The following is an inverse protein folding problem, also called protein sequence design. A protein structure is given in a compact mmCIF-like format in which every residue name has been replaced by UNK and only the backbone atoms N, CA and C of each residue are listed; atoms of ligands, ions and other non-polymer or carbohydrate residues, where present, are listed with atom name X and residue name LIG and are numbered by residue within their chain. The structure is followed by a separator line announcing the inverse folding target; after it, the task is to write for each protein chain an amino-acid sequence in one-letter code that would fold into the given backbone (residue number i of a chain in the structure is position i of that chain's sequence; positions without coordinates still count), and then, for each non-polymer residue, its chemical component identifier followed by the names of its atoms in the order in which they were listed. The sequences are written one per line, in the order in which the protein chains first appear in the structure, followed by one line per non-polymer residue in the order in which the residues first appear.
data_IF_959259844335
#
_entry.id   IF_959259844335
#
_cell.length_a   1.000
_cell.length_b   1.000
_cell.length_c   1.000
_cell.angle_alpha   90.00
_cell.angle_beta   90.00
_cell.angle_gamma   90.00
#
_symmetry.space_group_name_H-M   'P 1'
#
loop_
_entity.id
_entity.type
_entity.pdbx_description
1 polymer ?
#
# COMPACT_ATOMS: atom_id res chain seq x y z
N UNK A 1 14.66 36.20 -8.90
CA UNK A 1 13.18 36.26 -8.02
C UNK A 1 12.41 35.33 -8.22
N UNK A 2 12.04 35.18 -6.96
CA UNK A 2 11.17 33.57 -6.92
C UNK A 2 10.10 33.28 -7.38
N UNK A 3 9.88 32.53 -8.60
CA UNK A 3 9.10 32.61 -9.56
C UNK A 3 7.35 32.23 -8.84
N UNK A 4 7.52 31.17 -7.61
CA UNK A 4 6.69 30.55 -6.44
C UNK A 4 5.70 31.94 -6.52
N UNK A 5 6.10 33.15 -6.59
CA UNK A 5 5.47 34.29 -5.72
C UNK A 5 4.44 35.12 -6.40
N UNK A 6 4.31 34.12 -8.18
CA UNK A 6 3.61 34.92 -8.88
C UNK A 6 2.42 33.66 -9.26
N UNK A 7 2.56 32.79 -8.90
CA UNK A 7 1.64 31.60 -9.78
C UNK A 7 0.63 31.50 -8.79
N UNK A 8 -0.80 31.45 -9.87
CA UNK A 8 -1.85 31.51 -9.39
C UNK A 8 -2.56 30.24 -9.55
N UNK A 9 -3.13 30.03 -8.43
CA UNK A 9 -3.52 28.49 -7.70
C UNK A 9 -5.34 28.38 -8.05
N UNK A 10 -5.62 28.20 -9.52
CA UNK A 10 -6.92 27.66 -9.48
C UNK A 10 -7.20 26.34 -9.90
N UNK A 11 -8.69 26.20 -9.44
CA UNK A 11 -9.17 25.21 -8.75
C UNK A 11 -9.19 23.50 -10.38
N UNK A 12 -9.22 24.79 -11.88
CA UNK A 12 -8.81 24.26 -13.21
C UNK A 12 -7.47 23.34 -12.62
N UNK A 13 -6.21 23.44 -11.96
CA UNK A 13 -5.10 22.79 -12.10
C UNK A 13 -5.60 21.38 -11.48
N UNK A 14 -6.26 20.40 -10.81
CA UNK A 14 -6.83 19.65 -10.47
C UNK A 14 -7.57 18.52 -11.34
N UNK A 15 -8.08 19.25 -12.68
CA UNK A 15 -8.13 18.79 -13.66
C UNK A 15 -7.58 17.59 -14.62
N UNK A 16 -6.28 18.28 -14.52
CA UNK A 16 -5.37 17.47 -15.52
C UNK A 16 -5.00 16.10 -15.41
N UNK A 17 -5.32 15.34 -16.43
CA UNK A 17 -5.79 13.79 -16.61
C UNK A 17 -4.25 13.39 -15.81
N UNK A 18 -4.20 12.28 -14.98
CA UNK A 18 -3.33 11.49 -14.42
C UNK A 18 -1.73 13.01 -13.50
N UNK A 19 -2.04 13.51 -13.35
CA UNK A 19 -1.28 14.51 -12.79
C UNK A 19 -1.78 15.28 -11.37
N UNK A 20 -0.88 14.96 -10.47
CA UNK A 20 -1.24 15.62 -8.51
C UNK A 20 -1.03 17.36 -8.80
N UNK A 21 -2.05 17.90 -8.06
CA UNK A 21 -1.30 19.35 -8.25
C UNK A 21 0.04 19.59 -7.49
N UNK A 22 0.39 19.35 -7.11
CA UNK A 22 2.32 18.86 -6.99
C UNK A 22 2.86 19.27 -8.24
N UNK A 23 2.31 18.23 -9.07
CA UNK A 23 2.92 17.89 -10.56
C UNK A 23 3.00 18.52 -11.62
N UNK A 24 1.97 19.48 -11.34
CA UNK A 24 1.17 20.57 -12.10
C UNK A 24 2.33 21.73 -11.46
N UNK A 25 2.63 21.85 -10.47
CA UNK A 25 3.00 23.15 -9.70
C UNK A 25 4.52 23.34 -10.46
N UNK A 26 5.39 21.94 -10.20
CA UNK A 26 6.47 21.73 -10.29
C UNK A 26 6.98 21.82 -11.81
N UNK A 27 5.90 21.60 -12.72
CA UNK A 27 5.90 22.42 -14.14
C UNK A 27 6.27 23.33 -14.10
N UNK A 28 5.24 24.42 -13.43
CA UNK A 28 5.20 26.13 -13.74
C UNK A 28 6.27 26.45 -13.02
N UNK A 29 6.64 25.61 -12.08
CA UNK A 29 8.09 26.20 -11.37
C UNK A 29 8.49 24.92 -10.56
N UNK A 30 9.87 24.90 -11.15
CA UNK A 30 10.81 23.41 -11.24
C UNK A 30 11.68 23.62 -9.93
N UNK A 31 11.81 22.60 -9.02
CA UNK A 31 12.42 22.94 -7.80
C UNK A 31 14.19 22.93 -8.40
N UNK A 32 14.53 22.78 -9.20
CA UNK A 32 15.91 22.93 -10.31
C UNK A 32 16.58 24.21 -9.85
N UNK A 33 15.35 25.65 -10.51
CA UNK A 33 15.43 27.05 -9.96
C UNK A 33 15.94 27.41 -8.56
N UNK A 34 15.91 26.72 -7.63
CA UNK A 34 16.01 26.68 -6.04
C UNK A 34 17.11 26.15 -5.60
N UNK A 35 18.12 25.17 -6.35
CA UNK A 35 19.41 24.50 -5.58
C UNK A 35 20.30 25.34 -5.08
N UNK A 36 20.69 25.36 -4.47
CA UNK A 36 21.46 26.10 -3.47
C UNK A 36 20.98 27.37 -2.98
N UNK A 37 19.73 27.23 -2.69
CA UNK A 37 18.88 28.93 -2.07
C UNK A 37 18.01 28.11 -0.76
N UNK A 38 17.87 29.09 -0.17
CA UNK A 38 17.43 28.60 1.40
C UNK A 38 15.47 27.87 1.43
N UNK A 39 15.02 27.86 -0.19
CA UNK A 39 14.49 26.71 -1.15
C UNK A 39 15.27 25.55 -1.16
N UNK A 40 16.03 25.13 -0.88
CA UNK A 40 16.44 23.78 -1.52
C UNK A 40 16.18 22.71 -0.17
N UNK A 41 15.38 21.67 -1.66
CA UNK A 41 15.06 20.67 -0.72
C UNK A 41 13.06 21.03 -0.27
N UNK A 42 12.37 21.80 -0.43
CA UNK A 42 11.14 22.24 -0.88
C UNK A 42 10.44 22.40 -1.71
N UNK A 43 9.48 20.68 -2.36
CA UNK A 43 8.73 21.22 -3.27
C UNK A 43 8.07 22.29 -3.82
N UNK A 44 7.28 22.09 -5.16
CA UNK A 44 6.92 23.01 -5.23
C UNK A 44 5.58 23.79 -4.82
N UNK A 45 4.74 22.58 -3.81
CA UNK A 45 3.72 22.50 -3.30
C UNK A 45 3.94 22.77 -1.73
N UNK A 46 5.04 23.09 -1.17
CA UNK A 46 5.63 23.65 0.11
C UNK A 46 5.59 24.72 0.29
N UNK A 47 6.80 25.08 -1.39
CA UNK A 47 6.93 26.42 -1.55
C UNK A 47 5.78 27.24 -1.56
N UNK A 48 4.24 26.83 -1.96
CA UNK A 48 3.43 27.50 -2.13
C UNK A 48 2.89 27.89 -0.66
N UNK A 49 2.71 26.75 -0.01
CA UNK A 49 2.56 26.91 1.70
C UNK A 49 3.28 27.77 2.41
N UNK A 50 4.54 28.44 2.30
CA UNK A 50 5.39 28.75 2.54
C UNK A 50 5.28 30.56 2.19
N UNK A 51 4.29 30.43 0.86
CA UNK A 51 4.22 31.85 0.21
C UNK A 51 3.24 32.41 1.43
N UNK A 52 1.64 31.27 1.80
CA UNK A 52 0.50 31.95 2.34
C UNK A 52 1.22 31.52 4.36
N UNK A 53 2.32 31.36 4.37
CA UNK A 53 2.65 31.32 6.04
C UNK A 53 2.08 30.04 6.58
N UNK A 54 1.53 29.02 6.15
CA UNK A 54 1.01 27.84 6.25
C UNK A 54 1.83 26.97 6.50
N UNK A 55 1.47 27.37 8.37
CA UNK A 55 2.64 25.82 9.33
C UNK A 55 1.44 24.75 9.45
N UNK A 56 1.56 23.81 8.67
CA UNK A 56 1.23 22.58 8.49
C UNK A 56 1.93 21.32 9.63
N UNK A 57 2.83 21.39 10.24
CA UNK A 57 3.25 20.53 11.54
C UNK A 57 4.21 21.37 12.28
N UNK A 58 4.03 20.39 13.59
CA UNK A 58 5.38 21.05 14.87
C UNK A 58 3.74 22.16 16.09
N UNK A 59 5.08 22.58 16.94
CA UNK A 59 4.28 23.25 18.13
C UNK A 59 3.89 24.78 17.91
N UNK A 60 3.83 25.14 16.42
CA UNK A 60 3.56 26.43 16.10
C UNK A 60 2.49 25.89 15.01
N UNK A 61 2.08 24.76 14.29
CA UNK A 61 0.83 24.81 13.90
C UNK A 61 -0.24 25.57 13.48
N UNK A 62 -0.87 26.14 12.27
CA UNK A 62 -1.78 27.24 12.68
C UNK A 62 -2.97 26.05 12.70
N UNK A 63 -4.08 27.08 12.72
CA UNK A 63 -5.32 26.44 12.12
C UNK A 63 -5.30 26.15 11.19
N UNK A 64 -6.84 24.91 10.75
CA UNK A 64 -7.34 24.94 9.01
C UNK A 64 -8.05 26.15 8.79
N UNK A 65 -8.64 27.42 9.63
CA UNK A 65 -8.44 28.68 9.18
C UNK A 65 -7.69 28.86 7.88
N UNK A 66 -6.55 29.09 8.24
CA UNK A 66 -5.51 29.91 7.66
C UNK A 66 -5.73 29.09 6.13
N UNK A 67 -5.95 28.39 5.81
CA UNK A 67 -6.29 27.76 4.34
C UNK A 67 -7.53 28.89 3.58
N UNK A 68 -8.29 29.19 4.00
CA UNK A 68 -9.41 29.92 3.80
C UNK A 68 -9.36 31.40 3.91
N UNK A 69 -8.38 31.92 4.40
CA UNK A 69 -8.11 33.34 4.48
C UNK A 69 -8.36 33.96 2.70
N UNK A 70 -7.79 33.55 1.71
CA UNK A 70 -8.14 34.09 0.58
C UNK A 70 -8.49 32.48 -0.18
N UNK A 71 -8.64 33.19 -1.53
CA UNK A 71 -8.92 32.19 -2.75
C UNK A 71 -8.18 30.89 -2.81
N UNK A 72 -6.75 31.93 -3.42
CA UNK A 72 -5.87 31.09 -3.79
C UNK A 72 -5.31 29.75 -2.59
N UNK A 73 -4.94 30.36 -1.36
CA UNK A 73 -4.55 29.38 -0.61
C UNK A 73 -5.94 28.47 -0.44
N UNK A 74 -7.20 28.48 -0.22
CA UNK A 74 -8.15 27.54 -0.11
C UNK A 74 -8.08 26.32 -1.47
N UNK A 75 -7.54 26.82 -2.40
CA UNK A 75 -6.95 25.76 -3.49
C UNK A 75 -5.88 24.49 -3.22
N UNK A 76 -5.39 25.37 -2.34
CA UNK A 76 -4.59 24.06 -1.67
C UNK A 76 -4.90 22.82 -0.69
N UNK A 77 -5.52 23.31 0.16
CA UNK A 77 -6.68 22.40 0.69
C UNK A 77 -6.69 21.18 0.38
N UNK A 78 -7.02 20.58 -0.79
CA UNK A 78 -7.91 19.92 -1.12
C UNK A 78 -5.96 18.70 -1.29
N UNK A 79 -4.69 19.12 -1.79
CA UNK A 79 -3.55 18.58 -1.83
C UNK A 79 -3.28 18.54 -0.61
N UNK A 80 -3.36 19.36 -0.14
CA UNK A 80 -2.84 18.90 1.39
C UNK A 80 -3.28 17.87 2.28
N UNK A 81 -4.87 17.99 2.04
CA UNK A 81 -5.47 16.41 2.50
C UNK A 81 -5.00 15.00 1.65
N UNK A 82 -5.04 15.36 0.70
CA UNK A 82 -4.64 14.67 -0.56
C UNK A 82 -3.58 13.77 0.24
N UNK A 83 -2.10 14.65 0.45
CA UNK A 83 -0.97 14.16 1.11
C UNK A 83 -0.53 13.36 2.76
N UNK A 84 -1.73 14.38 2.99
CA UNK A 84 -1.84 13.69 4.48
C UNK A 84 -1.99 11.88 4.45
N UNK A 85 -2.65 11.79 3.88
CA UNK A 85 -3.32 10.18 3.63
C UNK A 85 -3.00 9.63 3.23
N UNK A 86 -2.38 9.81 1.65
CA UNK A 86 -1.33 9.22 0.94
C UNK A 86 0.27 8.80 2.19
N UNK A 87 0.80 10.32 2.90
CA UNK A 87 1.41 9.42 3.47
C UNK A 87 0.87 8.53 4.76
N UNK A 88 -0.09 8.84 5.42
CA UNK A 88 -0.90 7.39 5.97
C UNK A 88 -1.00 5.89 5.17
N UNK A 89 -0.83 6.29 3.90
CA UNK A 89 -1.11 4.63 3.21
C UNK A 89 0.49 4.15 3.35
N UNK A 90 1.35 4.70 2.78
CA UNK A 90 2.52 4.79 3.35
C UNK A 90 3.33 4.30 4.52
N UNK A 91 2.75 5.13 5.58
CA UNK A 91 3.40 4.65 6.69
C UNK A 91 2.68 3.13 7.48
N UNK A 92 1.42 3.10 6.49
CA UNK A 92 1.12 1.68 6.95
C UNK A 92 1.11 0.51 5.93
N UNK A 93 2.20 0.78 5.30
CA UNK A 93 1.98 0.33 4.08
C UNK A 93 2.35 -1.34 4.28
N UNK A 94 2.10 -2.23 3.80
CA UNK A 94 2.33 -3.52 4.23
C UNK A 94 2.51 -4.93 2.78
N UNK A 95 1.51 -4.15 1.77
CA UNK A 95 1.45 -4.64 0.43
C UNK A 95 2.83 -4.25 0.24
N UNK A 96 3.75 -3.61 -0.22
CA UNK A 96 4.92 -3.72 -0.97
C UNK A 96 5.95 -4.97 -0.53
N UNK A 97 5.39 -5.51 0.87
CA UNK A 97 6.20 -6.55 1.23
C UNK A 97 5.68 -8.03 0.42
N UNK A 98 4.34 -7.92 0.05
CA UNK A 98 3.79 -9.32 -0.23
C UNK A 98 3.63 -9.38 -1.68
N UNK A 99 3.35 -7.97 -2.17
CA UNK A 99 3.48 -8.11 -4.00
C UNK A 99 4.72 -7.42 -4.51
N UNK A 100 4.60 -8.37 -5.47
CA UNK A 100 5.96 -7.99 -6.74
C UNK A 100 5.95 -7.20 -7.64
N UNK A 101 4.83 -6.76 -8.49
CA UNK A 101 4.35 -5.71 -9.18
C UNK A 101 2.95 -4.84 -8.83
N UNK A 102 3.79 -3.40 -9.42
CA UNK A 102 2.06 -2.34 -8.86
C UNK A 102 2.46 -2.19 -10.50
N UNK A 103 1.01 -2.29 -11.03
CA UNK A 103 0.46 -2.00 -12.01
C UNK A 103 -0.77 -0.90 -12.26
N UNK A 104 -0.30 0.16 -12.52
CA UNK A 104 -1.31 1.18 -11.99
C UNK A 104 -1.90 1.73 -13.66
N UNK A 105 -3.16 1.81 -14.21
CA UNK A 105 -4.18 1.71 -15.09
C UNK A 105 -4.94 3.33 -14.81
N UNK A 106 -5.43 3.40 -15.69
CA UNK A 106 -6.36 4.23 -16.32
C UNK A 106 -7.69 3.91 -16.38
N UNK A 107 -8.48 2.57 -16.29
CA UNK A 107 -9.61 2.29 -16.68
C UNK A 107 -9.72 1.23 -15.51
N UNK A 108 -11.09 0.53 -15.61
CA UNK A 108 -11.67 -0.31 -14.85
C UNK A 108 -10.85 -1.96 -15.09
N UNK A 109 -11.12 -1.99 -16.36
CA UNK A 109 -10.45 -3.65 -16.75
C UNK A 109 -9.19 -3.59 -17.01
N UNK A 110 -9.00 -4.63 -16.36
CA UNK A 110 -7.00 -5.19 -16.36
C UNK A 110 -7.48 -6.65 -16.31
N UNK A 111 -6.57 -7.04 -17.21
CA UNK A 111 -5.74 -8.53 -17.45
C UNK A 111 -4.87 -8.81 -16.81
N UNK A 112 -4.50 -9.17 -15.69
CA UNK A 112 -2.96 -9.84 -15.44
C UNK A 112 -2.43 -10.87 -16.49
N UNK A 113 -1.02 -10.69 -16.47
CA UNK A 113 -0.34 -11.92 -17.40
C UNK A 113 -0.14 -13.19 -16.13
N UNK A 114 -0.67 -14.21 -15.93
CA UNK A 114 -0.12 -15.54 -16.21
C UNK A 114 0.79 -16.21 -16.52
N UNK A 115 1.81 -16.78 -15.92
CA UNK A 115 3.00 -17.71 -16.49
C UNK A 115 2.61 -19.09 -15.56
N UNK A 116 2.35 -19.95 -15.97
CA UNK A 116 2.33 -21.04 -16.14
C UNK A 116 3.26 -22.45 -16.67
N UNK A 117 4.49 -22.25 -16.61
CA UNK A 117 5.37 -22.82 -17.71
C UNK A 117 5.27 -24.42 -16.86
N UNK A 118 5.09 -25.37 -17.57
CA UNK A 118 4.97 -26.69 -17.42
C UNK A 118 6.09 -26.94 -16.14
N UNK A 119 6.28 -28.12 -16.16
CA UNK A 119 7.79 -28.71 -14.98
C UNK A 119 9.07 -28.61 -16.51
N UNK A 120 8.54 -29.46 -17.31
CA UNK A 120 9.54 -29.39 -18.29
C UNK A 120 9.67 -28.10 -19.10
N UNK A 121 9.32 -27.00 -19.44
CA UNK A 121 9.69 -25.92 -19.92
C UNK A 121 10.63 -25.18 -18.78
N UNK A 122 10.26 -25.26 -17.58
CA UNK A 122 10.98 -24.80 -16.05
C UNK A 122 12.28 -25.71 -15.95
N UNK A 123 12.29 -26.22 -16.92
CA UNK A 123 13.27 -27.26 -17.08
C UNK A 123 14.46 -26.99 -18.03
N UNK A 124 15.30 -25.82 -18.11
CA UNK A 124 16.64 -25.60 -18.58
C UNK A 124 17.63 -26.45 -19.16
N UNK A 125 17.00 -27.19 -20.25
CA UNK A 125 17.55 -28.53 -20.43
C UNK A 125 19.17 -27.97 -21.14
N UNK A 126 20.48 -28.86 -21.09
CA UNK A 126 21.48 -28.17 -22.37
C UNK A 126 21.15 -29.14 -23.53
N UNK A 127 21.34 -27.88 -23.93
CA UNK A 127 20.41 -27.81 -25.98
C UNK A 127 21.86 -28.23 -26.85
N UNK A 128 21.62 -29.52 -27.22
CA UNK A 128 22.50 -29.54 -28.87
C UNK A 128 22.59 -28.92 -30.04
N UNK A 129 23.63 -28.93 -30.96
CA UNK A 129 23.39 -27.89 -31.93
C UNK A 129 22.26 -28.34 -32.93
N UNK A 130 21.19 -27.63 -32.88
CA UNK A 130 19.99 -28.01 -34.10
C UNK A 130 18.79 -28.34 -33.24
N UNK A 131 18.57 -28.32 -31.76
CA UNK A 131 17.75 -29.13 -31.15
C UNK A 131 16.76 -27.46 -30.98
N UNK A 132 15.35 -27.84 -30.39
CA UNK A 132 14.69 -26.95 -30.26
C UNK A 132 14.49 -26.52 -28.78
N UNK A 133 14.63 -24.89 -28.97
CA UNK A 133 14.71 -24.43 -27.32
C UNK A 133 13.49 -24.43 -26.58
N UNK A 134 13.07 -24.81 -25.12
CA UNK A 134 12.05 -24.78 -24.67
C UNK A 134 11.68 -23.52 -24.52
N UNK A 135 10.26 -23.50 -25.05
CA UNK A 135 9.53 -22.20 -25.26
C UNK A 135 8.51 -21.99 -24.01
N UNK A 136 8.93 -21.08 -22.88
CA UNK A 136 7.89 -20.28 -22.31
C UNK A 136 6.93 -19.46 -22.44
N UNK A 137 5.51 -19.98 -22.45
CA UNK A 137 4.47 -19.50 -23.06
C UNK A 137 4.02 -18.48 -21.73
N UNK A 138 3.89 -16.69 -22.22
CA UNK A 138 3.35 -16.05 -21.21
C UNK A 138 1.75 -15.58 -21.69
N UNK A 139 1.14 -15.69 -20.81
CA UNK A 139 -0.51 -15.86 -21.63
C UNK A 139 -0.95 -14.54 -20.81
N UNK A 140 -2.30 -13.90 -21.18
CA UNK A 140 -2.83 -13.03 -20.49
C UNK A 140 -3.82 -14.22 -19.63
N UNK A 141 -4.67 -14.06 -18.20
CA UNK A 141 -5.58 -14.24 -17.79
C UNK A 141 -6.96 -14.12 -18.75
N UNK A 142 -7.84 -15.26 -18.60
CA UNK A 142 -9.07 -15.07 -18.93
C UNK A 142 -10.07 -13.85 -18.32
N UNK A 143 -9.71 -14.20 -16.90
CA UNK A 143 -10.80 -13.34 -15.92
C UNK A 143 -10.26 -11.76 -15.73
N UNK A 144 -11.14 -10.82 -15.58
CA UNK A 144 -10.43 -9.51 -15.53
C UNK A 144 -10.03 -9.59 -13.74
N UNK A 145 -9.04 -8.89 -13.36
CA UNK A 145 -9.04 -8.50 -12.18
C UNK A 145 -10.00 -7.73 -11.11
N UNK A 146 -10.48 -7.97 -10.34
CA UNK A 146 -11.77 -7.40 -9.56
C UNK A 146 -10.78 -5.79 -8.71
N UNK A 147 -11.27 -4.64 -9.49
CA UNK A 147 -11.11 -3.70 -9.21
C UNK A 147 -12.29 -3.17 -7.63
N UNK A 148 -11.63 -2.92 -6.11
CA UNK A 148 -12.25 -2.41 -5.65
C UNK A 148 -12.33 -1.01 -5.04
N UNK A 149 -13.29 -0.19 -4.95
CA UNK A 149 -12.96 0.72 -4.60
C UNK A 149 -13.31 1.16 -3.32
N UNK A 150 -12.38 1.21 -2.33
CA UNK A 150 -12.42 1.30 -1.28
C UNK A 150 -12.22 3.05 -0.65
N UNK A 151 -13.26 3.83 0.02
CA UNK A 151 -13.18 5.13 0.64
C UNK A 151 -13.94 5.06 1.65
N UNK A 152 -14.00 6.68 1.90
CA UNK A 152 -14.33 6.91 3.22
C UNK A 152 -15.07 8.58 3.64
N UNK A 153 -15.82 8.54 3.62
CA UNK A 153 -16.07 10.37 3.98
C UNK A 153 -16.30 10.50 5.10
N UNK A 154 -15.48 12.01 5.35
CA UNK A 154 -15.32 12.79 6.25
C UNK A 154 -16.31 13.74 6.13
N UNK A 155 -16.93 13.67 7.70
CA UNK A 155 -18.13 14.95 7.65
C UNK A 155 -17.85 15.61 8.76
N UNK A 156 -17.92 16.63 8.82
CA UNK A 156 -17.49 17.66 9.57
C UNK A 156 -18.20 19.24 9.58
N UNK A 157 -18.81 19.49 10.47
CA UNK A 157 -19.15 20.97 10.21
C UNK A 157 -18.03 22.34 10.07
N UNK A 158 -18.43 22.95 9.63
CA UNK A 158 -17.57 23.69 9.35
C UNK A 158 -16.96 24.66 10.56
N UNK A 159 -17.57 25.10 11.75
CA UNK A 159 -16.92 25.59 12.82
C UNK A 159 -16.14 24.42 13.35
N UNK A 160 -16.52 23.28 13.29
CA UNK A 160 -16.00 22.30 14.38
C UNK A 160 -14.26 22.25 13.86
N UNK A 161 -14.50 22.12 12.29
CA UNK A 161 -12.77 21.92 11.33
C UNK A 161 -11.98 23.25 11.61
N UNK A 162 -12.36 24.79 11.28
CA UNK A 162 -11.97 25.80 11.08
C UNK A 162 -10.92 25.97 12.51
N UNK A 163 -11.37 25.75 12.95
CA UNK A 163 -10.70 25.83 14.74
C UNK A 163 -9.78 25.35 15.23
N UNK A 164 -9.79 23.85 13.93
CA UNK A 164 -8.46 22.67 14.59
C UNK A 164 -7.20 23.00 14.41
N UNK A 165 -6.15 22.76 14.87
CA UNK A 165 -4.79 22.60 14.74
C UNK A 165 -4.39 21.62 13.86
N UNK A 166 -3.90 21.82 12.86
CA UNK A 166 -3.17 21.39 11.32
C UNK A 166 -3.09 19.78 11.78
N UNK A 167 -1.96 20.04 12.70
CA UNK A 167 -1.47 18.66 13.42
C UNK A 167 -2.37 17.63 13.69
N UNK A 168 -2.80 18.01 14.46
CA UNK A 168 -3.90 17.31 15.23
C UNK A 168 -4.90 16.53 14.18
N UNK A 169 -5.18 17.64 12.81
CA UNK A 169 -6.08 17.09 11.82
C UNK A 169 -5.36 15.92 11.04
N UNK A 170 -4.06 16.27 10.85
CA UNK A 170 -3.10 15.40 9.99
C UNK A 170 -3.33 14.57 10.56
N UNK A 171 -3.01 13.92 12.04
CA UNK A 171 -2.76 12.49 12.62
C UNK A 171 -4.46 12.29 12.34
N UNK A 172 -5.44 12.45 12.32
CA UNK A 172 -6.93 12.34 12.17
C UNK A 172 -6.80 11.77 10.23
N UNK A 173 -6.24 12.37 9.60
CA UNK A 173 -6.33 11.89 7.83
C UNK A 173 -4.99 10.70 7.86
N UNK A 174 -4.31 10.72 8.66
CA UNK A 174 -3.18 9.74 8.14
C UNK A 174 -3.75 8.14 8.89
N UNK A 175 -4.21 8.58 10.03
CA UNK A 175 -4.85 7.39 10.61
C UNK A 175 -6.15 6.94 9.35
N UNK A 176 -7.07 7.81 8.66
CA UNK A 176 -7.95 7.35 7.37
C UNK A 176 -7.04 6.83 6.69
N UNK A 177 -5.68 7.13 6.24
CA UNK A 177 -4.66 5.95 5.47
C UNK A 177 -4.45 5.20 5.95
N UNK A 178 -4.20 4.66 7.10
CA UNK A 178 -3.71 3.39 7.95
C UNK A 178 -4.65 2.70 7.61
N UNK A 179 -6.61 3.32 7.88
CA UNK A 179 -7.70 2.40 7.24
C UNK A 179 -7.75 1.91 6.15
N UNK A 180 -7.10 2.06 4.72
CA UNK A 180 -7.28 1.80 3.52
C UNK A 180 -6.40 1.01 3.09
N UNK A 181 -5.32 1.07 3.81
CA UNK A 181 -4.25 -0.05 3.68
C UNK A 181 -4.32 -1.06 4.21
N UNK A 182 -4.53 -1.21 5.40
CA UNK A 182 -5.28 -2.27 6.20
C UNK A 182 -6.49 -2.92 5.71
N UNK A 183 -7.38 -2.15 4.71
CA UNK A 183 -8.61 -2.76 4.16
C UNK A 183 -7.85 -3.74 2.81
N UNK A 184 -7.00 -2.74 1.93
CA UNK A 184 -6.36 -3.31 0.95
C UNK A 184 -5.33 -4.76 1.15
N UNK A 185 -5.06 -4.73 2.72
CA UNK A 185 -4.22 -6.05 2.85
C UNK A 185 -5.16 -6.98 3.09
N UNK A 186 -6.70 -6.75 4.12
CA UNK A 186 -7.85 -7.75 4.02
C UNK A 186 -8.23 -8.32 2.47
N UNK A 187 -8.22 -7.25 1.11
CA UNK A 187 -8.47 -7.68 0.05
C UNK A 187 -7.27 -8.35 -0.91
N UNK A 188 -5.91 -8.31 -0.31
CA UNK A 188 -5.19 -9.15 -1.07
C UNK A 188 -5.28 -10.63 -0.24
N UNK A 189 -5.47 -10.65 0.79
CA UNK A 189 -5.43 -12.02 1.63
C UNK A 189 -6.52 -13.10 1.08
N UNK A 190 -7.90 -12.01 0.91
CA UNK A 190 -8.75 -12.82 0.59
C UNK A 190 -8.54 -13.37 -0.81
N UNK A 191 -8.04 -12.63 -1.63
CA UNK A 191 -7.60 -13.01 -3.26
C UNK A 191 -6.54 -14.50 -3.10
N UNK A 192 -5.26 -14.49 -1.88
CA UNK A 192 -4.63 -15.21 -1.73
C UNK A 192 -5.95 -16.80 -1.27
N UNK A 193 -6.31 -16.30 -0.58
CA UNK A 193 -7.03 -17.72 0.32
C UNK A 193 -8.44 -17.98 -0.95
N UNK A 194 -8.86 -17.23 -1.35
CA UNK A 194 -10.38 -17.50 -2.31
C UNK A 194 -10.08 -17.44 -3.58
N UNK A 195 -8.74 -17.35 -4.48
CA UNK A 195 -8.39 -16.38 -5.68
C UNK A 195 -9.30 -15.51 -6.50
N UNK A 196 -8.53 -15.16 -7.36
CA UNK A 196 -8.62 -14.05 -8.01
C UNK A 196 -9.90 -14.10 -9.39
N UNK A 197 -10.24 -15.42 -8.92
CA UNK A 197 -11.30 -15.89 -10.00
C UNK A 197 -11.01 -16.78 -11.22
N UNK A 198 -9.54 -17.05 -11.72
CA UNK A 198 -9.01 -18.23 -12.35
C UNK A 198 -8.98 -19.07 -11.22
N UNK A 199 -10.04 -20.10 -11.06
CA UNK A 199 -9.77 -20.76 -9.84
C UNK A 199 -8.60 -21.62 -9.31
N UNK A 200 -7.92 -20.23 -8.78
CA UNK A 200 -6.69 -20.22 -7.77
C UNK A 200 -6.08 -20.33 -6.84
N UNK A 201 -7.04 -20.60 -5.57
CA UNK A 201 -6.67 -20.11 -4.61
C UNK A 201 -5.51 -20.87 -3.95
N UNK A 202 -5.01 -20.64 -2.87
CA UNK A 202 -4.07 -20.98 -2.32
C UNK A 202 -4.39 -22.27 -1.97
N UNK A 203 -2.98 -23.39 -2.46
CA UNK A 203 -2.72 -25.06 -1.89
C UNK A 203 -2.96 -24.83 -0.05
N UNK A 204 -3.82 -26.02 -0.22
CA UNK A 204 -3.93 -25.91 1.85
C UNK A 204 -2.52 -27.03 1.61
N UNK A 205 -2.02 -26.87 2.71
CA UNK A 205 -1.22 -27.67 3.46
C UNK A 205 -2.04 -27.99 5.26
N UNK A 206 -1.99 -29.06 5.31
CA UNK A 206 -2.52 -29.71 6.45
C UNK A 206 -1.26 -29.60 8.03
N UNK A 207 -1.21 -29.08 9.22
CA UNK A 207 -0.44 -28.84 9.98
C UNK A 207 -0.49 -29.85 10.75
N UNK A 208 0.33 -30.86 11.65
CA UNK A 208 0.18 -32.08 12.21
C UNK A 208 -0.58 -32.07 13.40
N UNK A 209 -0.96 -30.86 14.23
CA UNK A 209 -1.66 -30.90 15.19
C UNK A 209 -2.51 -29.63 15.16
N UNK A 210 -3.42 -29.41 16.45
CA UNK A 210 -4.45 -28.23 16.45
C UNK A 210 -3.74 -26.85 16.77
N UNK A 211 -2.57 -27.03 17.15
CA UNK A 211 -2.00 -25.48 17.65
C UNK A 211 -0.79 -25.53 16.37
N UNK A 212 -0.37 -24.32 16.58
CA UNK A 212 0.84 -24.21 15.20
C UNK A 212 2.31 -24.98 15.91
N UNK A 213 2.76 -26.28 15.32
CA UNK A 213 4.13 -26.18 16.31
C UNK A 213 5.76 -25.98 14.79
N UNK A 214 6.68 -25.48 15.11
CA UNK A 214 7.72 -25.58 14.75
C UNK A 214 8.00 -26.29 12.78
N UNK A 215 7.74 -27.98 13.00
CA UNK A 215 7.31 -28.85 12.01
C UNK A 215 6.06 -28.60 10.78
N UNK A 216 5.31 -27.61 11.44
CA UNK A 216 3.95 -27.26 10.85
C UNK A 216 4.73 -26.02 9.80
N UNK A 217 5.70 -25.06 10.59
CA UNK A 217 6.19 -23.94 9.27
C UNK A 217 7.11 -24.61 8.55
N UNK A 218 8.26 -25.63 9.10
CA UNK A 218 9.21 -26.29 8.17
C UNK A 218 8.06 -26.45 6.87
N UNK A 219 7.30 -27.10 7.18
CA UNK A 219 6.28 -27.98 6.05
C UNK A 219 5.92 -27.01 5.36
N UNK A 220 5.45 -25.54 5.35
CA UNK A 220 4.95 -25.17 4.95
C UNK A 220 6.23 -24.35 3.94
N UNK A 221 7.43 -24.07 4.74
CA UNK A 221 8.22 -23.91 4.02
C UNK A 221 8.84 -24.55 2.65
N UNK A 222 8.97 -25.97 3.43
CA UNK A 222 9.61 -27.19 2.20
C UNK A 222 8.63 -26.88 0.80
N UNK A 223 7.36 -27.23 1.06
CA UNK A 223 5.45 -27.28 0.56
C UNK A 223 5.94 -25.72 -0.94
N UNK A 224 6.58 -24.94 0.06
CA UNK A 224 6.97 -23.47 -1.22
C UNK A 224 8.18 -24.29 -2.50
N UNK A 225 8.58 -24.91 -2.20
CA UNK A 225 9.67 -25.10 -3.05
C UNK A 225 8.90 -25.72 -4.52
N UNK A 226 9.57 -24.50 -6.17
CA UNK A 226 10.80 -24.08 -5.77
C UNK A 226 11.05 -22.29 -5.71
N UNK A 227 10.04 -21.99 -4.82
CA UNK A 227 10.00 -20.78 -4.27
C UNK A 227 10.39 -20.42 -2.66
N UNK A 228 10.80 -18.87 -2.55
CA UNK A 228 10.89 -18.50 -1.51
C UNK A 228 10.74 -18.05 -0.47
N UNK A 229 9.89 -19.04 1.12
CA UNK A 229 8.78 -18.47 1.82
C UNK A 229 9.67 -17.10 2.67
N UNK A 230 9.36 -15.72 1.50
CA UNK A 230 9.63 -14.94 2.32
C UNK A 230 9.14 -14.07 3.68
N UNK A 231 7.48 -14.58 3.03
CA UNK A 231 6.93 -13.30 4.12
C UNK A 231 5.67 -14.35 4.60
N UNK A 232 5.26 -14.29 5.72
CA UNK A 232 4.47 -15.10 6.48
C UNK A 232 3.26 -13.76 7.12
N UNK A 233 2.00 -14.54 6.38
CA UNK A 233 1.00 -13.63 7.20
C UNK A 233 0.00 -14.58 7.89
N UNK A 234 -0.18 -14.04 9.50
CA UNK A 234 -0.43 -14.89 10.74
C UNK A 234 -1.56 -13.84 11.47
N UNK A 235 -2.59 -14.46 11.82
CA UNK A 235 -3.53 -13.51 12.77
C UNK A 235 -2.88 -13.79 14.12
N UNK A 236 -3.44 -12.60 14.97
CA UNK A 236 -3.00 -12.46 16.30
C UNK A 236 -2.91 -13.66 17.28
N UNK A 237 -3.12 -14.70 16.89
CA UNK A 237 -3.37 -15.77 17.58
C UNK A 237 -2.40 -17.05 17.59
N UNK A 238 -2.07 -16.70 15.93
CA UNK A 238 -0.22 -17.54 15.90
C UNK A 238 0.53 -16.55 15.63
N UNK A 239 0.11 -15.41 15.78
CA UNK A 239 1.50 -14.93 16.03
C UNK A 239 2.47 -15.08 17.37
N UNK A 240 1.07 -15.08 18.42
CA UNK A 240 1.60 -15.47 19.67
C UNK A 240 2.00 -16.39 20.49
N UNK A 241 1.30 -17.36 19.49
CA UNK A 241 1.97 -19.03 19.64
C UNK A 241 3.30 -18.98 19.13
N UNK A 242 3.65 -18.41 17.89
CA UNK A 242 4.92 -18.41 16.72
C UNK A 242 5.71 -17.73 18.02
N UNK A 243 5.52 -16.79 18.97
CA UNK A 243 6.07 -15.80 19.81
C UNK A 243 6.42 -16.73 20.63
N UNK A 244 5.71 -17.66 21.58
CA UNK A 244 5.62 -18.15 22.61
C UNK A 244 7.04 -19.60 22.66
N UNK A 245 7.27 -20.34 20.94
CA UNK A 245 7.98 -21.28 20.25
C UNK A 245 9.57 -20.85 20.96
N UNK A 246 9.58 -22.18 21.87
CA UNK A 246 10.90 -22.44 22.10
C UNK A 246 12.48 -21.91 21.50
N UNK A 247 11.95 -22.54 20.20
CA UNK A 247 13.09 -22.00 19.36
C UNK A 247 13.38 -20.57 18.45
N UNK A 248 11.91 -19.67 19.18
CA UNK A 248 12.19 -18.35 19.43
C UNK A 248 11.97 -17.28 20.58
N UNK A 249 12.63 -18.18 21.63
CA UNK A 249 12.66 -17.58 23.03
C UNK A 249 14.52 -17.70 22.94
N UNK A 250 15.46 -18.17 22.23
CA UNK A 250 16.86 -18.07 22.60
C UNK A 250 17.09 -16.27 22.91
N UNK A 251 18.18 -16.14 23.51
CA UNK A 251 18.72 -15.36 24.49
C UNK A 251 19.11 -13.82 23.51
N UNK A 252 19.99 -15.06 22.18
CA UNK A 252 20.01 -13.67 20.76
C UNK A 252 18.75 -13.48 20.08
N UNK A 253 17.86 -14.39 20.22
CA UNK A 253 17.02 -13.50 20.09
C UNK A 253 16.30 -12.24 20.29
N UNK A 254 16.19 -12.53 21.84
CA UNK A 254 16.22 -11.14 22.65
C UNK A 254 17.11 -10.53 22.80
N UNK A 255 18.04 -10.48 22.65
CA UNK A 255 18.83 -9.54 22.37
C UNK A 255 18.59 -8.54 20.98
N UNK A 256 18.60 -9.29 20.02
CA UNK A 256 18.28 -8.47 18.61
C UNK A 256 16.90 -7.81 18.93
N UNK A 257 15.77 -8.44 19.46
CA UNK A 257 14.41 -7.85 19.72
C UNK A 257 14.52 -6.29 20.47
N UNK A 258 15.48 -6.61 21.53
CA UNK A 258 15.64 -5.36 22.21
C UNK A 258 16.05 -4.59 21.91
N UNK A 259 17.65 -4.65 21.04
CA UNK A 259 18.29 -3.74 20.52
C UNK A 259 17.79 -3.12 19.01
N UNK A 260 16.79 -3.66 18.70
CA UNK A 260 16.42 -3.36 17.27
C UNK A 260 14.97 -3.03 16.81
N UNK A 261 14.34 -3.70 18.11
CA UNK A 261 12.75 -3.50 17.92
C UNK A 261 12.20 -4.56 16.93
N UNK A 262 12.81 -5.39 16.08
CA UNK A 262 12.34 -5.96 15.10
C UNK A 262 12.28 -7.32 16.06
N UNK A 263 11.26 -8.67 15.78
CA UNK A 263 11.13 -9.96 15.90
C UNK A 263 12.05 -10.58 15.02
N UNK A 264 12.82 -11.52 16.07
CA UNK A 264 13.12 -12.99 14.55
C UNK A 264 12.08 -13.39 14.43
N UNK A 265 12.16 -13.55 13.06
CA UNK A 265 11.87 -14.17 12.17
C UNK A 265 11.79 -16.01 11.59
N UNK A 266 10.94 -16.35 12.24
CA UNK A 266 10.80 -18.39 11.62
C UNK A 266 11.93 -18.00 10.45
N UNK A 267 12.57 -18.84 9.81
CA UNK A 267 13.28 -19.05 8.50
C UNK A 267 13.77 -17.88 7.74
N UNK A 268 13.66 -16.46 8.66
CA UNK A 268 14.13 -15.23 7.89
C UNK A 268 12.70 -14.56 7.54
N UNK A 269 11.45 -15.36 7.07
CA UNK A 269 10.42 -14.73 6.64
C UNK A 269 9.58 -13.56 7.48
N UNK A 270 9.29 -12.16 6.56
CA UNK A 270 8.53 -11.20 7.42
C UNK A 270 7.48 -11.67 8.05
N UNK A 271 7.14 -11.81 9.35
CA UNK A 271 6.05 -11.89 10.00
C UNK A 271 5.01 -10.69 9.95
N UNK A 272 4.15 -10.91 9.22
CA UNK A 272 3.33 -9.43 9.30
C UNK A 272 1.56 -9.76 10.07
N UNK A 273 1.43 -9.27 10.73
CA UNK A 273 0.25 -9.02 11.47
C UNK A 273 -1.13 -8.99 10.69
N UNK A 274 -2.07 -9.90 10.35
CA UNK A 274 -3.49 -9.68 9.85
C UNK A 274 -3.90 -10.39 10.44
N UNK A 275 -4.62 -9.38 11.75
CA UNK A 275 -5.86 -9.43 12.78
C UNK A 275 -7.45 -9.68 12.17
N UNK A 276 -7.62 -9.50 10.29
CA UNK A 276 -8.73 -10.02 9.77
C UNK A 276 -8.63 -11.57 9.50
N UNK A 277 -7.54 -12.13 9.42
CA UNK A 277 -7.65 -13.22 9.03
C UNK A 277 -8.07 -14.64 10.14
N UNK A 278 -8.81 -15.78 9.25
CA UNK A 278 -9.24 -16.64 10.47
C UNK A 278 -7.82 -17.07 11.34
N UNK A 279 -8.42 -17.49 12.64
CA UNK A 279 -7.53 -17.73 13.56
C UNK A 279 -6.33 -19.09 13.59
N UNK A 280 -7.40 -20.25 12.62
CA UNK A 280 -6.40 -20.97 12.22
C UNK A 280 -5.59 -21.23 11.35
N UNK A 281 -5.21 -20.38 10.29
CA UNK A 281 -4.94 -19.92 8.89
C UNK A 281 -3.42 -19.20 9.82
N UNK A 282 -2.68 -19.72 8.12
CA UNK A 282 -1.36 -19.16 7.97
C UNK A 282 -1.18 -19.12 6.37
N UNK A 283 -0.76 -17.82 6.09
CA UNK A 283 -0.20 -17.72 4.85
C UNK A 283 1.22 -17.68 4.20
N UNK A 284 2.26 -18.46 3.45
CA UNK A 284 3.34 -18.24 3.67
C UNK A 284 3.37 -18.01 1.84
N UNK A 285 3.97 -17.37 1.62
CA UNK A 285 4.17 -16.77 0.08
C UNK A 285 5.54 -16.33 -0.01
N UNK A 286 5.79 -16.11 -1.33
CA UNK A 286 7.09 -15.37 -1.96
C UNK A 286 6.48 -14.01 -2.60
N UNK A 287 7.05 -12.80 -2.01
CA UNK A 287 6.76 -11.44 -2.16
C UNK A 287 7.07 -11.44 -3.74
N UNK A 288 8.17 -11.94 -4.24
CA UNK A 288 8.94 -11.58 -5.62
C UNK A 288 7.94 -12.69 -6.92
N UNK A 289 7.20 -13.25 -6.33
CA UNK A 289 6.25 -13.85 -7.71
C UNK A 289 4.98 -14.07 -7.01
N UNK A 290 4.31 -13.50 -5.68
CA UNK A 290 3.25 -14.40 -5.68
C UNK A 290 1.85 -13.43 -6.12
N UNK A 291 2.05 -11.80 -5.78
CA UNK A 291 0.77 -11.16 -6.47
C UNK A 291 1.20 -10.07 -7.38
N UNK A 292 0.64 -9.56 -7.76
CA UNK A 292 0.13 -8.58 -8.68
C UNK A 292 -0.83 -7.34 -8.04
N UNK A 293 0.10 -6.04 -7.76
CA UNK A 293 -0.79 -5.01 -7.61
C UNK A 293 -1.59 -4.48 -8.47
N UNK A 294 -3.10 -4.07 -8.59
CA UNK A 294 -3.75 -2.90 -10.11
C UNK A 294 -4.10 -1.88 -9.23
N UNK A 295 -3.37 -0.85 -9.41
CA UNK A 295 -4.53 0.16 -8.65
C UNK A 295 -5.06 1.36 -10.14
N UNK A 296 -6.09 1.70 -10.06
CA UNK A 296 -6.35 2.69 -11.08
C UNK A 296 -6.74 4.24 -10.41
N UNK A 297 -5.95 4.57 -10.98
CA UNK A 297 -4.97 5.91 -10.48
C UNK A 297 -5.02 6.18 -9.08
N UNK A 298 -4.52 7.33 -8.63
CA UNK A 298 -3.66 7.72 -7.21
C UNK A 298 -5.31 8.08 -6.23
N UNK A 299 -4.77 8.67 -5.06
CA UNK A 299 -5.96 8.75 -4.13
C UNK A 299 -6.69 10.13 -4.66
N UNK A 300 -8.05 9.41 -5.08
CA UNK A 300 -8.91 10.92 -5.00
C UNK A 300 -9.47 11.46 -3.91
N UNK A 301 -9.37 12.76 -4.01
CA UNK A 301 -10.05 13.47 -2.92
C UNK A 301 -11.34 13.73 -3.98
N UNK A 302 -12.55 13.76 -3.49
CA UNK A 302 -13.40 15.16 -3.80
C UNK A 302 -14.20 15.69 -2.66
N UNK A 303 -13.73 17.25 -2.50
CA UNK A 303 -14.17 17.71 -1.65
C UNK A 303 -14.95 18.65 -2.39
N UNK A 304 -16.43 18.71 -1.09
CA UNK A 304 -18.15 19.64 -1.51
C UNK A 304 -17.64 20.00 -0.24
N UNK A 305 -18.06 21.44 -0.34
CA UNK A 305 -18.95 22.30 0.51
C UNK A 305 -20.37 22.47 0.69
N UNK A 306 -21.07 21.72 1.41
CA UNK A 306 -22.47 21.80 1.40
C UNK A 306 -23.00 23.18 2.08
N UNK A 307 -23.01 23.87 1.42
CA UNK A 307 -23.66 25.52 1.94
C UNK A 307 -24.55 25.53 2.73
N UNK A 308 -26.08 24.98 2.71
CA UNK A 308 -27.13 24.87 3.36
C UNK A 308 -27.37 24.28 4.58
N UNK A 309 -26.22 23.46 4.93
CA UNK A 309 -25.88 22.54 6.12
C UNK A 309 -24.43 23.26 6.77
N UNK A 310 -23.83 24.13 6.32
CA UNK A 310 -22.64 24.18 6.84
C UNK A 310 -21.58 23.20 7.15
N UNK A 311 -21.43 22.04 6.13
CA UNK A 311 -21.32 21.09 6.30
C UNK A 311 -20.02 20.92 5.16
N UNK A 312 -18.71 20.58 5.85
CA UNK A 312 -17.81 20.18 4.81
C UNK A 312 -17.68 18.61 4.76
N UNK A 313 -17.54 18.11 3.33
CA UNK A 313 -17.22 16.76 2.99
C UNK A 313 -16.58 16.34 2.39
N UNK A 314 -15.42 15.37 2.86
CA UNK A 314 -14.15 15.38 1.62
C UNK A 314 -14.40 13.90 1.50
N UNK A 315 -14.37 13.30 0.27
CA UNK A 315 -14.52 11.68 0.34
C UNK A 315 -13.38 11.42 -0.14
N UNK A 316 -12.74 10.61 0.29
CA UNK A 316 -10.94 9.79 0.13
C UNK A 316 -11.58 8.35 -0.30
N UNK A 317 -11.13 8.51 -1.78
CA UNK A 317 -11.43 7.05 -2.22
C UNK A 317 -9.56 6.84 -3.46
N UNK A 318 -9.84 5.14 -3.16
CA UNK A 318 -8.38 4.61 -3.84
C UNK A 318 -9.52 3.21 -4.14
N UNK A 319 -8.57 3.12 -5.64
CA UNK A 319 -9.72 1.76 -6.71
C UNK A 319 -8.21 0.77 -6.40
N UNK A 320 -8.32 -0.16 -6.22
CA UNK A 320 -7.04 -1.29 -6.21
C UNK A 320 -7.67 -2.69 -6.33
N UNK A 321 -6.85 -3.89 -7.18
CA UNK A 321 -7.77 -5.06 -7.17
C UNK A 321 -5.74 -5.66 -6.79
N UNK A 322 -6.12 -7.05 -6.83
CA UNK A 322 -4.97 -8.35 -6.92
C UNK A 322 -4.70 -9.09 -7.61
N UNK A 323 -4.06 -10.00 -8.18
CA UNK A 323 -3.93 -10.55 -9.03
C UNK A 323 -3.08 -11.63 -8.69
N UNK A 324 -2.90 -12.83 -9.12
CA UNK A 324 -1.20 -14.19 -8.64
C UNK A 324 -0.76 -14.48 -9.86
N UNK A 325 0.35 -14.07 -9.86
CA UNK A 325 1.36 -13.59 -10.59
C UNK A 325 1.50 -15.77 -11.00
N UNK A 326 1.78 -16.57 -10.25
CA UNK A 326 1.85 -17.88 -9.91
C UNK A 326 1.58 -18.06 -8.78
N UNK A 327 0.79 -19.26 -9.18
CA UNK A 327 0.03 -19.93 -8.09
C UNK A 327 0.22 -20.61 -7.03
N UNK A 328 1.51 -21.05 -7.11
CA UNK A 328 2.49 -21.89 -6.36
C UNK A 328 3.12 -21.01 -5.54
N UNK A 329 3.08 -19.97 -5.88
CA UNK A 329 4.20 -18.67 -4.81
C UNK A 329 3.53 -18.67 -3.83
N UNK A 330 2.20 -18.82 -3.33
CA UNK A 330 1.23 -19.22 -2.31
C UNK A 330 0.74 -20.08 -1.90
N UNK A 331 1.12 -20.30 -0.50
CA UNK A 331 0.16 -21.78 0.33
C UNK A 331 -0.46 -21.14 1.39
N UNK A 332 -1.18 -21.94 1.92
CA UNK A 332 -1.77 -21.42 2.86
C UNK A 332 -1.57 -23.09 3.65
N UNK A 333 -1.36 -22.90 5.10
CA UNK A 333 -1.52 -23.81 6.36
C UNK A 333 -2.68 -23.70 7.28
N UNK A 334 -3.62 -24.48 7.50
CA UNK A 334 -4.58 -24.89 8.49
C UNK A 334 -4.34 -25.95 9.50
N UNK A 335 -3.83 -25.20 10.54
CA UNK A 335 -4.38 -25.73 11.89
C UNK A 335 -5.33 -26.44 12.59
#
# INVERSE_FOLDING_TARGET
MANYENITIEKGMYGRKGKTLTQVLEELDPSDNYANTPLDGMDAFQRQLKRFDIKVSGPKSDMVEKFFQTSNSAALFPEYVSRAVRQGIETADVLSSITAAVTKIDGMDYRSIASTPTENDKALKVIGEGAYIPQTTIKTQENLVKLHKRGRMLVSTYEALRFQRLDLFTVTLRQIGAYIAKTQLSDAVEVILNGDGNSNPAVAVTGTSTGIVYSDLVKLWTSLSPYELNTILAPTAVIQAILAMPEMQDAAAGLNFQGTGKLITPMGATLIHVPTMDSKTVIGLDKNCALELVQAGDVLIDYDKLIDRQLERATISVISGFAKIFTDASKKLTL
#
